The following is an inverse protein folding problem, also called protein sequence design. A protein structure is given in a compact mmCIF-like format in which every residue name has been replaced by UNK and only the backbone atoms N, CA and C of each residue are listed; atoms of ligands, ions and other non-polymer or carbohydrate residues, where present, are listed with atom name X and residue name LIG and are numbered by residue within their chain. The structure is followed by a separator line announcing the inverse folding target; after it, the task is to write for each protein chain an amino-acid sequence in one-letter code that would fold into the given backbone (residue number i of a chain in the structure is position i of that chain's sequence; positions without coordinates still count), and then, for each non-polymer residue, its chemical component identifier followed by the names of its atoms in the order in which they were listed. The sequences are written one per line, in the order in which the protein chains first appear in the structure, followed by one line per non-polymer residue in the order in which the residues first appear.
data_IF_687821940040
#
_entry.id   IF_687821940040
#
_cell.length_a   1.000
_cell.length_b   1.000
_cell.length_c   1.000
_cell.angle_alpha   90.00
_cell.angle_beta   90.00
_cell.angle_gamma   90.00
#
_symmetry.space_group_name_H-M   'P 1'
#
loop_
_entity.id
_entity.type
_entity.pdbx_description
1 polymer ?
#
# COMPACT_ATOMS: atom_id res chain seq x y z
N UNK A 1 2.55 -16.80 -4.68
CA UNK A 1 3.04 -16.32 -4.21
C UNK A 1 4.53 -17.42 -3.46
N UNK A 2 5.56 -17.27 -3.32
CA UNK A 2 6.48 -17.88 -2.67
C UNK A 2 7.51 -16.70 -2.51
N UNK A 3 7.87 -17.43 -1.04
CA UNK A 3 9.02 -17.06 -0.14
C UNK A 3 10.39 -16.65 -1.37
N UNK A 4 11.76 -15.83 -0.96
CA UNK A 4 12.40 -16.02 -1.95
C UNK A 4 13.78 -15.23 -1.58
N UNK A 5 14.77 -15.86 -1.87
CA UNK A 5 16.43 -16.02 -1.29
C UNK A 5 17.10 -14.98 -2.29
N UNK A 6 16.54 -13.58 -2.49
CA UNK A 6 17.72 -12.65 -3.16
C UNK A 6 18.94 -12.28 -2.98
N UNK A 7 19.48 -12.64 -1.34
CA UNK A 7 20.91 -12.67 -0.65
C UNK A 7 21.53 -13.60 -1.40
N UNK A 8 21.21 -14.49 -1.56
CA UNK A 8 21.49 -16.02 -2.13
C UNK A 8 21.86 -15.48 -3.43
N UNK A 9 21.18 -15.29 -3.92
CA UNK A 9 21.32 -14.85 -5.81
C UNK A 9 22.25 -14.29 -5.95
N UNK A 10 22.41 -12.72 -5.08
CA UNK A 10 23.04 -12.01 -5.15
C UNK A 10 24.80 -12.33 -4.96
N UNK A 11 24.62 -12.76 -3.79
CA UNK A 11 25.85 -13.40 -2.90
C UNK A 11 26.65 -14.35 -4.19
N UNK A 12 25.84 -15.14 -4.63
CA UNK A 12 26.42 -16.24 -5.58
C UNK A 12 26.57 -16.00 -7.11
N UNK A 13 26.13 -14.96 -7.24
CA UNK A 13 26.11 -13.80 -8.71
C UNK A 13 25.74 -14.47 -9.73
N UNK A 14 24.62 -15.05 -9.37
CA UNK A 14 23.68 -16.32 -10.25
C UNK A 14 22.95 -15.47 -11.59
N UNK A 15 22.95 -16.43 -13.19
CA UNK A 15 22.54 -15.83 -14.12
C UNK A 15 21.67 -15.51 -13.99
N UNK A 16 20.44 -15.60 -13.05
CA UNK A 16 19.32 -14.83 -12.61
C UNK A 16 19.34 -13.71 -12.28
N UNK A 17 20.34 -13.57 -11.04
CA UNK A 17 20.86 -11.92 -10.69
C UNK A 17 21.39 -11.63 -11.63
N UNK A 18 22.41 -11.72 -12.53
CA UNK A 18 23.14 -11.17 -13.64
C UNK A 18 22.60 -10.71 -14.69
N UNK A 19 21.53 -11.18 -15.09
CA UNK A 19 20.46 -11.05 -15.92
C UNK A 19 19.46 -9.74 -15.76
N UNK A 20 19.21 -9.77 -14.07
CA UNK A 20 18.03 -8.78 -13.56
C UNK A 20 19.00 -7.11 -13.86
N UNK A 21 18.59 -6.89 -14.98
CA UNK A 21 18.82 -5.34 -15.04
C UNK A 21 17.82 -4.18 -14.66
N UNK A 22 17.93 -3.82 -14.14
CA UNK A 22 16.58 -2.38 -13.68
C UNK A 22 16.79 -1.53 -14.64
N UNK A 23 17.54 -0.76 -14.80
CA UNK A 23 18.27 -0.15 -16.29
C UNK A 23 17.68 -0.35 -17.42
N UNK A 24 17.94 -1.64 -18.01
CA UNK A 24 17.19 -1.89 -19.60
C UNK A 24 15.88 -2.59 -19.31
N UNK A 25 15.42 -3.12 -18.24
CA UNK A 25 14.29 -3.75 -18.51
C UNK A 25 12.96 -3.09 -18.67
N UNK A 26 11.65 -3.11 -19.27
CA UNK A 26 10.46 -2.62 -18.98
C UNK A 26 9.79 -2.88 -17.62
N UNK A 27 9.37 -1.74 -16.57
CA UNK A 27 8.66 -2.32 -15.38
C UNK A 27 7.20 -1.86 -15.92
N UNK A 28 6.11 -2.38 -15.87
CA UNK A 28 4.45 -1.48 -15.46
C UNK A 28 4.51 -2.47 -14.70
N UNK A 29 3.55 -1.21 -13.86
CA UNK A 29 2.59 -1.95 -12.77
C UNK A 29 1.21 -1.99 -12.89
N UNK A 30 0.52 -2.85 -13.03
CA UNK A 30 -0.62 -3.20 -13.24
C UNK A 30 -1.77 -3.43 -11.79
N UNK A 31 -1.09 -3.79 -10.41
CA UNK A 31 -2.05 -3.54 -9.48
C UNK A 31 -0.55 -3.19 -8.56
N UNK A 32 -1.15 -3.43 -7.11
CA UNK A 32 -0.41 -3.11 -5.77
C UNK A 32 0.77 -4.07 -5.86
N UNK A 33 0.67 -5.20 -5.92
CA UNK A 33 1.45 -6.34 -5.82
C UNK A 33 1.86 -7.10 -7.02
N UNK A 34 1.37 -6.76 -8.32
CA UNK A 34 1.90 -7.00 -10.01
C UNK A 34 2.12 -6.03 -10.65
N UNK A 35 3.18 -6.84 -11.34
CA UNK A 35 4.05 -6.30 -12.43
C UNK A 35 3.60 -7.09 -13.60
N UNK A 36 4.33 -6.11 -14.75
CA UNK A 36 4.65 -6.73 -16.17
C UNK A 36 6.37 -6.46 -16.63
N UNK A 37 6.81 -7.73 -16.22
CA UNK A 37 8.33 -7.58 -16.87
C UNK A 37 8.89 -7.60 -18.08
N UNK A 38 9.28 -6.81 -18.67
CA UNK A 38 9.85 -7.31 -20.18
C UNK A 38 11.63 -7.00 -20.35
N UNK A 39 12.33 -8.08 -20.37
CA UNK A 39 13.90 -7.76 -20.47
C UNK A 39 14.41 -7.46 -21.42
N UNK A 40 15.68 -6.89 -21.99
CA UNK A 40 15.83 -7.00 -23.06
C UNK A 40 16.06 -7.58 -24.14
N UNK A 41 15.06 -8.14 -24.90
CA UNK A 41 15.23 -8.91 -26.05
C UNK A 41 13.98 -10.17 -26.07
N UNK A 42 13.46 -10.23 -24.24
CA UNK A 42 12.65 -10.99 -24.18
C UNK A 42 11.25 -11.23 -24.12
N UNK A 43 10.50 -11.91 -23.79
CA UNK A 43 8.82 -11.62 -23.88
C UNK A 43 8.50 -11.28 -22.49
N UNK A 44 7.43 -10.18 -22.71
CA UNK A 44 6.99 -9.71 -21.39
C UNK A 44 6.22 -10.88 -20.56
N UNK A 45 6.47 -10.49 -19.19
CA UNK A 45 6.02 -11.93 -17.64
C UNK A 45 4.95 -10.99 -16.77
N UNK A 46 4.09 -11.64 -16.68
CA UNK A 46 3.16 -11.00 -15.00
C UNK A 46 4.11 -11.78 -13.84
N UNK A 47 4.48 -10.68 -13.13
CA UNK A 47 5.02 -10.86 -11.83
C UNK A 47 4.42 -10.39 -10.56
N UNK A 48 3.80 -11.03 -9.92
CA UNK A 48 3.57 -10.68 -8.48
C UNK A 48 5.69 -10.61 -7.86
N UNK A 49 4.98 -9.94 -6.69
CA UNK A 49 5.67 -9.09 -6.04
C UNK A 49 5.47 -8.46 -4.91
N UNK A 50 5.95 -8.74 -3.71
CA UNK A 50 5.31 -8.04 -2.55
C UNK A 50 5.80 -8.54 -1.39
N UNK A 51 5.72 -8.39 -0.35
CA UNK A 51 6.33 -9.02 1.61
C UNK A 51 4.91 -9.70 1.80
N UNK A 52 5.90 -10.45 2.93
CA UNK A 52 4.75 -10.87 3.95
C UNK A 52 6.05 -10.83 5.45
N UNK A 53 5.18 -10.34 6.23
CA UNK A 53 6.29 -10.13 7.87
C UNK A 53 7.53 -9.55 7.04
N UNK A 54 7.34 -9.28 6.46
CA UNK A 54 8.86 -8.09 6.41
C UNK A 54 9.66 -8.90 5.55
N UNK A 55 9.56 -10.46 4.68
CA UNK A 55 9.70 -11.46 3.56
C UNK A 55 9.24 -10.69 2.62
N UNK A 56 10.37 -11.18 1.65
CA UNK A 56 9.89 -10.93 0.43
C UNK A 56 9.54 -11.88 0.00
N UNK A 57 8.26 -12.11 -1.31
CA UNK A 57 7.32 -12.97 -1.42
C UNK A 57 7.35 -12.53 -2.87
N UNK A 58 6.59 -13.73 -4.14
CA UNK A 58 6.74 -13.35 -5.47
C UNK A 58 6.57 -13.95 -6.03
N UNK A 59 6.49 -14.66 -7.49
CA UNK A 59 5.93 -15.77 -8.43
C UNK A 59 6.10 -14.71 -9.89
N UNK A 60 6.29 -15.52 -10.73
CA UNK A 60 6.39 -15.13 -12.39
C UNK A 60 6.48 -16.31 -12.98
N UNK A 61 5.42 -15.96 -14.42
CA UNK A 61 4.68 -17.18 -15.21
C UNK A 61 6.03 -17.24 -16.24
N UNK A 62 7.39 -16.92 -15.75
CA UNK A 62 8.57 -17.14 -16.76
C UNK A 62 8.81 -18.72 -16.29
N UNK A 63 9.08 -19.57 -17.59
CA UNK A 63 10.00 -20.84 -17.29
C UNK A 63 11.81 -20.64 -16.71
N UNK A 64 12.00 -20.09 -16.35
CA UNK A 64 13.32 -19.94 -15.17
C UNK A 64 12.91 -19.70 -14.04
N UNK A 65 11.18 -19.36 -13.86
CA UNK A 65 10.84 -19.39 -12.31
C UNK A 65 10.18 -20.84 -12.33
N UNK A 66 10.25 -21.70 -13.32
CA UNK A 66 9.13 -22.82 -13.07
C UNK A 66 10.03 -23.58 -13.25
N UNK A 67 11.12 -23.81 -13.82
CA UNK A 67 12.56 -24.53 -13.91
C UNK A 67 13.29 -24.22 -12.81
N UNK A 68 13.54 -23.68 -12.13
CA UNK A 68 14.00 -22.99 -10.96
C UNK A 68 14.93 -24.80 -10.09
N UNK A 69 16.29 -24.31 -9.97
CA UNK A 69 17.47 -24.98 -9.23
C UNK A 69 16.66 -25.66 -8.10
N UNK A 70 16.23 -24.54 -6.92
CA UNK A 70 15.62 -24.14 -5.76
C UNK A 70 14.55 -23.87 -5.42
N UNK A 71 13.68 -23.50 -4.99
CA UNK A 71 11.77 -23.10 -4.61
C UNK A 71 12.22 -22.01 -3.96
N UNK A 72 12.87 -21.22 -3.73
CA UNK A 72 13.29 -19.97 -3.03
C UNK A 72 14.16 -19.29 -4.00
N UNK A 73 14.48 -19.65 -5.31
CA UNK A 73 15.09 -18.91 -6.34
C UNK A 73 14.13 -17.93 -6.99
N UNK A 74 14.58 -16.70 -6.85
CA UNK A 74 13.75 -15.74 -7.63
C UNK A 74 14.29 -15.88 -9.13
N UNK A 75 13.53 -15.72 -10.45
CA UNK A 75 14.02 -15.71 -11.56
C UNK A 75 14.22 -14.11 -12.10
N UNK A 76 15.33 -14.15 -12.87
CA UNK A 76 15.70 -12.48 -13.48
C UNK A 76 14.39 -11.55 -13.51
N UNK A 77 13.28 -11.60 -13.92
CA UNK A 77 12.18 -10.46 -13.40
C UNK A 77 12.14 -10.36 -11.99
N UNK A 78 11.77 -10.99 -11.06
CA UNK A 78 12.01 -10.36 -9.77
C UNK A 78 13.14 -10.14 -9.22
N UNK A 79 14.62 -10.38 -9.90
CA UNK A 79 15.55 -9.83 -9.36
C UNK A 79 15.58 -8.13 -9.94
N UNK A 80 15.11 -8.14 -11.22
CA UNK A 80 14.78 -6.22 -12.03
C UNK A 80 14.12 -5.78 -10.70
N UNK A 81 12.72 -6.42 -10.18
CA UNK A 81 11.64 -5.64 -9.32
C UNK A 81 12.57 -5.43 -7.61
N UNK A 82 13.44 -6.79 -7.34
CA UNK A 82 14.00 -6.37 -6.28
C UNK A 82 15.61 -5.36 -6.42
N UNK A 83 15.89 -5.24 -7.78
CA UNK A 83 17.12 -4.00 -7.58
C UNK A 83 16.45 -2.97 -7.79
N UNK A 84 15.49 -2.82 -8.28
CA UNK A 84 14.84 -1.79 -8.60
C UNK A 84 14.34 -1.04 -7.28
N UNK A 85 13.89 -1.96 -6.68
CA UNK A 85 13.23 -1.45 -5.23
C UNK A 85 14.04 -0.96 -4.39
N UNK A 86 15.18 -1.75 -3.99
CA UNK A 86 16.62 -1.35 -3.47
C UNK A 86 17.52 -0.05 -4.31
N UNK A 87 17.51 0.31 -5.39
CA UNK A 87 18.01 1.28 -5.97
C UNK A 87 17.57 2.57 -5.74
N UNK A 88 15.61 2.21 -5.92
CA UNK A 88 15.04 3.31 -5.23
C UNK A 88 15.27 4.10 -4.19
N UNK A 89 15.11 2.68 -2.86
CA UNK A 89 15.19 3.04 -1.12
C UNK A 89 16.36 3.17 -0.87
N UNK A 90 17.52 3.73 -1.71
CA UNK A 90 18.67 3.86 -1.14
C UNK A 90 19.55 4.95 -1.69
N UNK A 91 19.42 5.27 -2.87
CA UNK A 91 19.61 6.52 -4.00
C UNK A 91 18.27 7.20 -4.62
N UNK A 92 17.47 6.91 -4.95
CA UNK A 92 16.58 7.49 -5.40
C UNK A 92 16.31 7.52 -6.67
N UNK A 93 17.23 6.43 -7.52
CA UNK A 93 17.42 6.17 -8.85
C UNK A 93 16.06 6.60 -9.50
N UNK A 94 16.05 6.54 -10.85
CA UNK A 94 14.93 5.96 -12.31
C UNK A 94 15.15 4.98 -12.24
N UNK A 95 16.08 4.23 -12.39
CA UNK A 95 16.02 2.97 -12.18
C UNK A 95 14.98 1.86 -11.63
N UNK A 96 14.62 2.69 -10.43
CA UNK A 96 13.77 2.36 -8.99
C UNK A 96 12.19 2.82 -9.34
N UNK A 97 11.81 3.26 -10.57
CA UNK A 97 10.25 3.84 -11.28
C UNK A 97 10.11 2.51 -12.55
N UNK A 98 8.98 2.40 -12.12
CA UNK A 98 7.91 2.21 -13.53
C UNK A 98 7.91 2.89 -14.53
N UNK A 99 6.77 3.09 -15.46
CA UNK A 99 6.77 3.40 -16.98
C UNK A 99 5.69 4.37 -16.48
N UNK A 100 5.10 4.45 -15.62
CA UNK A 100 4.29 5.74 -14.74
C UNK A 100 5.15 6.56 -14.32
N UNK A 101 6.68 6.51 -14.23
CA UNK A 101 7.59 7.18 -13.25
C UNK A 101 6.41 7.24 -11.34
N UNK A 102 6.00 6.09 -11.10
CA UNK A 102 6.01 5.59 -9.62
C UNK A 102 7.15 4.32 -9.33
N UNK A 103 6.95 4.56 -7.88
CA UNK A 103 8.31 3.68 -7.40
C UNK A 103 7.94 2.69 -7.55
N UNK A 104 9.20 1.66 -7.88
CA UNK A 104 9.12 -0.13 -7.72
C UNK A 104 8.93 0.06 -6.08
N UNK A 105 7.83 -0.64 -5.44
CA UNK A 105 8.00 -1.19 -4.18
C UNK A 105 7.06 -2.70 -4.09
N UNK A 106 7.85 -3.45 -2.47
CA UNK A 106 7.09 -4.36 -2.33
C UNK A 106 6.18 -3.85 -1.15
N UNK A 107 4.69 -4.12 -1.57
CA UNK A 107 3.63 -3.64 -0.75
C UNK A 107 3.60 -5.24 0.26
N UNK A 108 3.01 -5.12 1.62
CA UNK A 108 2.52 -6.05 2.54
C UNK A 108 0.98 -6.99 1.36
N UNK A 109 1.33 -8.31 1.49
CA UNK A 109 0.30 -8.74 0.72
C UNK A 109 -0.99 -8.92 1.00
N UNK A 110 -0.36 -9.19 2.52
CA UNK A 110 -2.09 -9.29 3.26
C UNK A 110 -3.41 -8.01 3.50
N UNK A 111 -2.23 -6.77 2.93
CA UNK A 111 -2.98 -5.22 3.15
C UNK A 111 -4.15 -5.64 1.42
N UNK A 112 -3.74 -6.81 0.48
CA UNK A 112 -3.87 -6.40 -0.47
C UNK A 112 -4.58 -7.67 -1.29
N UNK A 113 -5.06 -8.77 -0.05
CA UNK A 113 -5.44 -10.18 -0.19
C UNK A 113 -6.79 -10.21 -0.34
N UNK A 114 -7.78 -9.79 -1.51
CA UNK A 114 -9.60 -9.45 -1.56
C UNK A 114 -9.80 -10.26 -0.60
N UNK A 115 -10.63 -9.84 0.43
CA UNK A 115 -11.38 -10.91 1.68
C UNK A 115 -12.42 -11.63 0.60
N UNK A 116 -12.37 -11.91 -0.76
CA UNK A 116 -13.04 -12.95 -1.77
C UNK A 116 -11.85 -13.54 -2.26
N UNK A 117 -11.08 -15.03 -2.02
CA UNK A 117 -10.55 -16.12 -2.82
C UNK A 117 -11.91 -17.04 -2.50
N UNK A 118 -12.99 -17.22 -1.83
CA UNK A 118 -13.93 -18.01 -1.30
C UNK A 118 -14.84 -17.22 -2.04
N UNK A 119 -15.37 -18.29 -3.91
CA UNK A 119 -16.03 -17.16 -4.75
C UNK A 119 -17.91 -17.72 -3.91
N UNK A 120 -18.46 -16.51 -3.14
CA UNK A 120 -19.63 -16.71 -3.35
C UNK A 120 -20.66 -16.83 -4.36
N UNK A 121 -21.17 -17.77 -5.12
CA UNK A 121 -21.93 -18.11 -5.73
C UNK A 121 -22.54 -16.54 -6.57
N UNK A 122 -22.83 -16.44 -7.84
CA UNK A 122 -23.31 -15.13 -8.02
C UNK A 122 -25.29 -15.13 -7.95
N UNK A 123 -25.19 -14.79 -6.61
CA UNK A 123 -26.41 -14.40 -6.76
C UNK A 123 -26.52 -12.18 -7.20
N UNK A 124 -27.15 -12.43 -8.53
CA UNK A 124 -27.62 -11.34 -9.04
C UNK A 124 -28.16 -10.30 -8.21
N UNK A 125 -27.67 -9.23 -7.57
CA UNK A 125 -28.61 -7.91 -7.21
C UNK A 125 -28.01 -6.43 -7.72
N UNK A 126 -28.15 -5.68 -8.29
CA UNK A 126 -27.84 -4.96 -8.96
C UNK A 126 -29.19 -3.82 -8.46
N UNK A 127 -28.30 -2.73 -7.46
CA UNK A 127 -29.22 -1.01 -7.41
C UNK A 127 -28.33 -0.12 -6.95
N UNK A 128 -28.04 0.65 -6.88
CA UNK A 128 -27.29 1.34 -6.58
C UNK A 128 -27.96 2.52 -5.45
N UNK A 129 -26.91 3.06 -4.35
CA UNK A 129 -28.19 4.33 -3.54
C UNK A 129 -27.21 4.63 -2.46
N UNK A 130 -26.25 4.94 -2.23
CA UNK A 130 -25.84 6.31 -1.96
C UNK A 130 -26.43 6.39 -0.04
N UNK A 131 -25.12 6.37 0.98
CA UNK A 131 -25.27 6.29 2.49
C UNK A 131 -25.79 8.06 2.83
N UNK A 132 -26.81 7.46 3.98
CA UNK A 132 -27.53 8.33 4.45
C UNK A 132 -27.16 8.46 6.37
N UNK A 133 -26.29 9.26 6.78
CA UNK A 133 -26.23 8.75 8.41
C UNK A 133 -27.75 8.76 9.24
N UNK A 134 -27.81 7.94 9.66
CA UNK A 134 -28.82 7.71 11.01
C UNK A 134 -28.43 8.74 11.67
N UNK A 135 -29.52 9.17 12.49
CA UNK A 135 -30.05 10.20 13.45
C UNK A 135 -30.64 9.73 14.37
N UNK A 136 -30.53 9.91 15.67
CA UNK A 136 -31.30 9.11 16.92
C UNK A 136 -31.64 10.04 17.88
N UNK A 137 -33.20 9.82 17.88
CA UNK A 137 -34.01 10.69 19.04
C UNK A 137 -33.83 10.19 20.32
N UNK A 138 -33.16 11.68 20.96
CA UNK A 138 -32.86 11.11 22.96
C UNK A 138 -34.41 11.21 23.83
N UNK A 139 -35.28 11.52 22.93
CA UNK A 139 -36.71 11.49 23.94
C UNK A 139 -37.32 10.36 24.18
N UNK A 140 -37.26 9.19 23.39
CA UNK A 140 -38.05 7.73 23.84
C UNK A 140 -37.73 7.02 23.19
N UNK A 141 -35.77 6.84 22.90
CA UNK A 141 -34.88 5.36 22.04
C UNK A 141 -35.85 4.60 21.34
N UNK A 142 -36.20 5.48 20.23
CA UNK A 142 -36.87 4.60 18.95
C UNK A 142 -35.86 4.75 18.13
N UNK A 143 -35.38 3.46 17.45
CA UNK A 143 -34.90 3.04 16.77
C UNK A 143 -35.96 3.10 15.10
N UNK A 144 -35.72 4.62 14.14
CA UNK A 144 -36.73 4.22 12.67
C UNK A 144 -35.61 3.22 11.91
N UNK A 145 -36.22 2.02 11.39
CA UNK A 145 -35.48 1.19 10.35
C UNK A 145 -35.62 1.61 8.53
N UNK A 146 -35.76 2.83 8.58
CA UNK A 146 -36.21 3.18 6.87
C UNK A 146 -35.83 4.73 6.70
N UNK A 147 -35.42 5.64 7.57
CA UNK A 147 -34.85 7.15 7.72
C UNK A 147 -36.29 8.02 6.53
N UNK A 148 -37.47 7.44 6.90
CA UNK A 148 -38.34 8.53 6.58
C UNK A 148 -38.55 8.98 7.41
N UNK A 149 -39.06 10.46 8.04
CA UNK A 149 -39.50 11.31 8.79
C UNK A 149 -41.56 10.53 9.08
N UNK A 150 -41.98 10.34 10.12
CA UNK A 150 -42.66 9.79 10.39
C UNK A 150 -43.70 11.22 9.96
N UNK A 151 -44.97 10.59 9.78
CA UNK A 151 -46.09 11.70 9.30
C UNK A 151 -46.59 12.58 10.59
N UNK A 152 -47.20 13.56 10.86
CA UNK A 152 -47.21 14.49 12.05
C UNK A 152 -48.53 14.06 12.65
N UNK A 153 -48.92 12.81 13.20
CA UNK A 153 -49.87 12.29 13.88
C UNK A 153 -48.79 11.49 15.13
N UNK A 154 -48.83 11.73 16.24
CA UNK A 154 -49.83 12.36 17.29
C UNK A 154 -48.73 13.50 18.31
N UNK A 155 -48.68 14.57 18.61
CA UNK A 155 -48.43 14.95 19.31
C UNK A 155 -49.49 15.97 20.10
N UNK A 156 -50.55 15.19 20.39
CA UNK A 156 -51.74 16.17 21.28
C UNK A 156 -50.84 16.82 22.53
N UNK A 157 -51.00 18.19 23.23
CA UNK A 157 -50.82 18.96 23.93
C UNK A 157 -49.44 18.99 24.56
N UNK A 158 -48.74 20.60 24.41
CA UNK A 158 -48.17 21.61 25.35
C UNK A 158 -47.57 22.22 24.32
N UNK A 159 -47.73 23.49 24.75
CA UNK A 159 -47.63 25.07 24.77
C UNK A 159 -46.56 25.27 24.14
N UNK A 160 -46.46 26.37 23.25
CA UNK A 160 -45.78 27.37 22.29
C UNK A 160 -45.31 28.38 23.45
N UNK A 161 -44.00 27.96 23.93
CA UNK A 161 -42.92 28.95 24.14
C UNK A 161 -41.68 28.95 25.17
N UNK A 162 -40.31 28.46 23.67
CA UNK A 162 -39.34 28.73 24.16
C UNK A 162 -38.38 28.50 23.28
N UNK A 163 -37.30 29.67 23.42
CA UNK A 163 -36.44 29.79 22.33
C UNK A 163 -34.97 29.12 22.04
N UNK A 164 -34.82 27.89 21.93
CA UNK A 164 -33.25 28.01 21.79
C UNK A 164 -33.25 26.64 20.75
N UNK A 165 -33.75 27.04 19.24
CA UNK A 165 -33.31 25.72 18.14
C UNK A 165 -31.40 26.16 18.21
N UNK A 166 -30.76 25.18 18.67
CA UNK A 166 -29.74 24.84 18.27
C UNK A 166 -29.14 23.58 17.93
N UNK A 167 -28.74 23.27 17.21
CA UNK A 167 -28.26 21.90 16.74
C UNK A 167 -26.72 21.99 17.23
N UNK A 168 -26.18 21.14 18.28
CA UNK A 168 -25.16 21.09 19.05
C UNK A 168 -24.45 19.34 18.68
N UNK A 169 -23.37 19.36 17.93
CA UNK A 169 -22.83 18.56 17.61
C UNK A 169 -22.13 17.62 19.28
N UNK A 170 -22.37 16.16 19.30
CA UNK A 170 -21.71 15.64 20.90
C UNK A 170 -20.33 15.42 20.34
N UNK A 171 -19.94 15.70 22.11
CA UNK A 171 -18.39 15.79 22.37
C UNK A 171 -17.73 14.46 21.99
N UNK A 172 -16.81 14.23 20.39
CA UNK A 172 -16.23 13.28 20.24
C UNK A 172 -15.02 12.36 21.97
N UNK A 173 -14.94 11.48 21.85
CA UNK A 173 -14.30 10.56 23.36
C UNK A 173 -13.05 10.90 23.45
N UNK A 174 -12.22 11.80 24.35
CA UNK A 174 -10.82 11.61 24.49
C UNK A 174 -10.03 10.43 24.69
N UNK A 175 -9.43 9.87 23.75
CA UNK A 175 -8.15 9.42 24.13
C UNK A 175 -6.81 9.86 24.39
N UNK A 176 -6.23 9.60 25.75
CA UNK A 176 -5.26 9.87 26.23
C UNK A 176 -3.60 9.49 25.56
N UNK A 177 -3.03 10.76 25.50
CA UNK A 177 -1.41 10.79 26.61
C UNK A 177 -0.87 10.26 24.90
N UNK A 178 -0.05 11.54 24.37
CA UNK A 178 1.36 11.62 23.78
C UNK A 178 1.94 12.53 23.04
N UNK A 179 2.94 13.17 24.11
CA UNK A 179 3.74 13.93 24.28
C UNK A 179 4.15 14.73 22.32
N UNK A 180 4.63 16.09 22.44
CA UNK A 180 4.87 16.92 21.33
C UNK A 180 5.87 17.27 21.81
N UNK A 181 7.37 16.22 21.38
CA UNK A 181 8.57 16.95 21.53
C UNK A 181 8.78 17.94 19.92
N UNK A 182 9.56 19.20 20.51
CA UNK A 182 9.29 20.08 19.47
C UNK A 182 10.69 19.50 18.87
N UNK A 183 11.34 20.42 17.55
CA UNK A 183 11.98 20.42 16.79
C UNK A 183 12.95 20.94 17.46
N UNK A 184 14.82 20.01 16.62
CA UNK A 184 15.82 20.89 17.36
C UNK A 184 16.25 22.26 17.14
N UNK A 185 16.44 23.21 18.03
CA UNK A 185 17.43 24.52 18.22
C UNK A 185 18.77 24.01 17.55
N UNK A 186 19.07 24.48 16.58
CA UNK A 186 20.48 25.28 15.99
C UNK A 186 22.16 25.00 17.64
N UNK A 187 22.60 23.89 17.05
CA UNK A 187 24.23 23.77 17.51
C UNK A 187 25.05 23.99 16.90
N UNK A 188 25.84 24.71 16.87
CA UNK A 188 26.84 25.57 16.00
C UNK A 188 28.64 24.74 16.67
N UNK A 189 28.23 23.85 15.45
CA UNK A 189 29.96 22.84 15.75
C UNK A 189 31.09 23.08 14.54
N UNK A 190 32.33 23.73 14.42
CA UNK A 190 32.61 24.61 13.64
C UNK A 190 33.60 23.50 12.89
N UNK A 191 33.09 22.26 12.22
CA UNK A 191 34.24 21.62 11.62
C UNK A 191 34.14 22.48 9.90
N UNK A 192 35.55 23.20 9.83
CA UNK A 192 35.84 23.68 8.22
C UNK A 192 36.39 22.23 7.82
N UNK A 193 36.38 21.46 6.59
CA UNK A 193 36.56 20.05 6.48
C UNK A 193 37.82 21.87 4.79
N UNK A 194 38.77 21.48 5.22
CA UNK A 194 40.00 22.10 4.55
C UNK A 194 40.16 21.03 3.00
N UNK A 195 40.12 21.29 1.57
CA UNK A 195 40.87 20.76 0.66
C UNK A 195 42.20 20.10 0.84
N UNK A 196 42.05 18.72 0.24
CA UNK A 196 43.37 18.29 0.47
C UNK A 196 44.54 18.82 -1.24
N UNK A 197 45.85 19.31 -0.44
CA UNK A 197 46.49 19.59 -1.47
C UNK A 197 48.16 18.81 -0.50
N UNK A 198 49.08 17.88 -1.33
CA UNK A 198 50.47 17.83 -1.93
C UNK A 198 50.94 17.89 -0.62
N UNK A 199 52.25 17.01 -0.10
CA UNK A 199 53.66 17.26 -0.23
C UNK A 199 54.16 16.17 0.94
N UNK A 200 54.77 14.97 0.34
CA UNK A 200 56.22 15.27 0.62
C UNK A 200 56.89 14.88 1.69
#
# INVERSE_FOLDING_TARGET
MQYLDFKRERDEATTSWERGDPVAALVERTGPTTYLVTLPGGETHAVEYGKERGTRVGGCDCKGFEFRDDEDSPCAHLCVLRKAEWSHNHFGDAAGRDVTDDPITAHDTAEHVAPNATEPEPDLVADGGEDFPRQNCRRCGAVSPDGEAPPPAECSEGTTDDPEHEWTDAPDLVADGGDIVEAPTTGHDGRVFGRPEDQL
#
